data_IF_786161788172
#
_entry.id   IF_786161788172
#
_cell.length_a   1.000
_cell.length_b   1.000
_cell.length_c   1.000
_cell.angle_alpha   90.00
_cell.angle_beta   90.00
_cell.angle_gamma   90.00
#
_symmetry.space_group_name_H-M   'P 1'
#
loop_
_entity.id
_entity.type
_entity.pdbx_description
1 polymer ?
#
# COMPACT_ATOMS: atom_id res chain seq x y z
N UNK A 1 -14.14 16.67 7.41
CA UNK A 1 -12.60 15.87 7.34
C UNK A 1 -12.65 14.95 7.93
N UNK A 2 -11.51 13.59 7.36
CA UNK A 2 -12.09 12.23 7.41
C UNK A 2 -10.89 12.12 8.67
N UNK A 3 -11.11 11.00 9.13
CA UNK A 3 -10.49 10.59 10.56
C UNK A 3 -9.87 9.50 10.26
N UNK A 4 -8.72 10.04 10.81
CA UNK A 4 -7.38 8.86 10.73
C UNK A 4 -7.33 8.26 11.94
N UNK A 5 -7.61 7.08 11.97
CA UNK A 5 -7.22 5.94 12.89
C UNK A 5 -5.82 5.27 12.60
N UNK A 6 -4.98 4.93 14.01
CA UNK A 6 -3.83 4.28 13.78
C UNK A 6 -4.19 3.18 14.17
N UNK A 7 -3.96 1.61 13.70
CA UNK A 7 -4.04 0.34 14.13
C UNK A 7 -2.90 -0.62 14.17
N UNK A 8 -2.06 -1.04 14.62
CA UNK A 8 -0.75 -1.36 14.79
C UNK A 8 0.15 -0.93 13.57
N UNK A 9 0.46 -0.05 13.91
CA UNK A 9 1.25 1.28 12.45
C UNK A 9 0.71 1.33 11.21
N UNK A 10 -0.83 0.06 11.14
CA UNK A 10 -1.56 0.89 9.48
C UNK A 10 -2.48 2.41 10.20
N UNK A 11 -1.96 3.24 9.27
CA UNK A 11 -2.91 4.29 9.26
C UNK A 11 -3.73 3.71 8.29
N UNK A 12 -5.02 4.22 8.81
CA UNK A 12 -6.39 3.88 8.14
C UNK A 12 -7.60 4.96 7.88
N UNK A 13 -8.47 5.37 6.91
CA UNK A 13 -8.78 6.69 6.85
C UNK A 13 -10.00 6.12 6.41
N UNK A 14 -11.25 6.51 7.03
CA UNK A 14 -12.34 6.54 6.73
C UNK A 14 -12.87 7.99 5.39
N UNK A 15 -13.01 7.46 3.93
CA UNK A 15 -13.50 8.47 2.81
C UNK A 15 -14.66 8.19 2.86
N UNK A 16 -15.76 8.72 3.26
CA UNK A 16 -16.86 8.72 2.13
C UNK A 16 -18.14 7.53 2.48
N UNK A 17 -18.07 6.30 3.70
CA UNK A 17 -18.24 5.36 3.80
C UNK A 17 -17.45 4.04 3.48
N UNK A 18 -16.18 4.94 2.90
CA UNK A 18 -15.05 3.62 2.21
C UNK A 18 -13.94 3.47 3.40
N UNK A 19 -13.50 2.54 3.52
CA UNK A 19 -11.95 2.69 4.43
C UNK A 19 -11.25 2.38 3.48
N UNK A 20 -10.21 3.65 4.03
CA UNK A 20 -8.89 3.13 2.87
C UNK A 20 -7.25 3.32 3.86
N UNK A 21 -6.16 2.39 3.36
CA UNK A 21 -5.11 2.27 4.33
C UNK A 21 -4.20 2.90 3.34
N UNK A 22 -3.37 3.40 4.76
CA UNK A 22 -1.96 3.64 3.86
C UNK A 22 -1.26 2.62 3.46
N UNK A 23 -0.79 3.18 1.99
CA UNK A 23 -0.46 2.44 1.26
C UNK A 23 1.30 2.12 1.50
N UNK A 24 1.87 2.75 2.04
CA UNK A 24 3.38 2.96 3.06
C UNK A 24 3.16 1.40 3.70
N UNK A 25 2.42 1.63 4.65
CA UNK A 25 2.63 0.24 5.62
C UNK A 25 1.71 -0.86 5.21
N UNK A 26 0.54 -0.81 4.51
CA UNK A 26 0.05 -2.19 3.88
C UNK A 26 0.96 -2.58 3.18
N UNK A 27 1.81 -1.70 2.00
CA UNK A 27 2.79 -3.10 0.96
C UNK A 27 3.68 -3.43 2.40
N UNK A 28 4.10 -3.11 2.94
CA UNK A 28 5.13 -3.45 4.34
C UNK A 28 4.57 -4.79 5.18
N UNK A 29 3.31 -4.49 5.57
CA UNK A 29 2.58 -5.56 5.75
C UNK A 29 2.11 -6.69 5.34
N UNK A 30 2.44 -6.98 3.47
CA UNK A 30 2.42 -7.80 2.96
C UNK A 30 3.34 -8.18 2.14
N UNK A 31 4.59 -7.70 2.62
CA UNK A 31 5.97 -8.39 2.16
C UNK A 31 6.27 -7.31 0.74
N UNK A 32 6.06 -6.62 0.54
CA UNK A 32 6.46 -5.87 -0.99
C UNK A 32 7.46 -4.77 0.03
N UNK A 33 8.41 -4.73 0.64
CA UNK A 33 9.10 -4.10 0.98
C UNK A 33 10.49 -4.64 0.55
N UNK A 34 11.73 -4.18 1.08
CA UNK A 34 13.38 -4.20 1.10
C UNK A 34 14.03 -3.27 2.24
N UNK A 35 14.96 -4.04 2.52
CA UNK A 35 16.07 -3.43 2.92
C UNK A 35 16.99 -2.86 1.98
N UNK A 36 17.09 -1.44 2.34
CA UNK A 36 18.02 -0.95 1.20
C UNK A 36 19.33 -1.07 1.44
N UNK A 37 20.35 -0.61 0.99
CA UNK A 37 21.99 -0.79 1.69
C UNK A 37 21.99 0.45 2.66
N UNK A 38 21.03 1.12 2.97
CA UNK A 38 21.24 2.29 4.15
C UNK A 38 20.97 1.36 5.46
N UNK A 39 20.37 0.41 5.48
CA UNK A 39 19.52 -0.38 6.61
C UNK A 39 18.19 -0.21 6.55
N UNK A 40 17.54 1.17 5.97
CA UNK A 40 16.03 1.21 5.72
C UNK A 40 15.33 0.10 4.98
N UNK A 41 14.10 -0.04 5.95
CA UNK A 41 13.16 -0.92 5.29
C UNK A 41 12.64 0.22 3.84
N UNK A 42 12.41 -0.05 2.87
CA UNK A 42 11.65 0.43 1.73
C UNK A 42 10.70 0.21 0.89
N UNK A 43 9.52 0.33 1.00
CA UNK A 43 8.50 -0.28 0.02
C UNK A 43 9.34 0.01 -1.50
N UNK A 44 8.95 -1.84 -2.02
CA UNK A 44 8.98 -1.83 -3.55
C UNK A 44 7.61 -1.27 -4.60
N UNK A 45 7.84 0.46 -4.51
CA UNK A 45 6.44 0.98 -5.17
C UNK A 45 6.15 0.30 -6.95
N UNK A 46 7.50 -0.15 -7.25
CA UNK A 46 6.85 -0.79 -8.66
C UNK A 46 6.26 -2.14 -8.93
N UNK A 47 6.54 -2.97 -7.92
CA UNK A 47 5.98 -4.12 -7.51
C UNK A 47 4.51 -3.84 -7.08
N UNK A 48 4.22 -2.97 -5.91
CA UNK A 48 2.82 -2.24 -5.85
C UNK A 48 2.23 -1.82 -6.78
N UNK A 49 2.12 -1.08 -7.89
CA UNK A 49 1.89 -0.50 -9.23
C UNK A 49 1.66 -1.85 -10.25
N UNK A 50 2.61 -2.78 -10.22
CA UNK A 50 2.12 -3.54 -11.23
C UNK A 50 1.32 -5.05 -10.64
N UNK A 51 0.89 -5.10 -9.12
CA UNK A 51 0.37 -5.89 -8.54
C UNK A 51 -0.92 -5.38 -8.68
N UNK A 52 -1.36 -4.07 -8.59
CA UNK A 52 -2.42 -3.12 -9.04
C UNK A 52 -3.04 -2.78 -10.64
N UNK A 53 -2.39 -2.80 -11.93
CA UNK A 53 -2.02 -2.94 -12.89
C UNK A 53 -2.09 -1.63 -13.03
N UNK A 54 -1.16 -0.85 -12.28
CA UNK A 54 -0.91 0.86 -12.66
C UNK A 54 -0.28 1.30 -13.57
N UNK A 55 0.85 0.16 -13.60
CA UNK A 55 2.47 0.47 -14.42
C UNK A 55 1.80 1.08 -15.82
N UNK A 56 0.35 0.91 -16.56
CA UNK A 56 0.56 1.63 -17.82
C UNK A 56 -0.41 2.65 -17.76
N UNK A 57 -0.76 3.17 -16.23
CA UNK A 57 -1.55 4.61 -16.31
C UNK A 57 -1.03 5.65 -15.61
N UNK A 58 -1.13 6.42 -15.73
CA UNK A 58 -0.41 7.84 -16.13
C UNK A 58 -0.34 8.26 -13.97
N UNK A 59 -1.42 7.87 -13.34
CA UNK A 59 -1.37 7.91 -12.26
C UNK A 59 -1.12 6.41 -11.18
N UNK A 60 0.07 6.55 -10.91
CA UNK A 60 0.69 5.74 -10.11
C UNK A 60 0.21 5.85 -8.36
N UNK A 61 1.03 4.96 -7.46
CA UNK A 61 0.67 4.60 -6.13
C UNK A 61 2.13 5.29 -5.59
N UNK A 62 2.54 6.21 -4.77
CA UNK A 62 3.44 6.80 -3.67
C UNK A 62 3.02 6.44 -2.62
N UNK A 63 4.34 7.26 -2.06
CA UNK A 63 4.08 7.22 -0.22
C UNK A 63 3.34 8.71 -0.04
N UNK A 64 2.36 8.28 1.12
CA UNK A 64 1.50 9.11 1.13
C UNK A 64 0.03 8.81 0.50
N UNK A 65 0.08 7.90 -0.22
CA UNK A 65 -1.30 7.60 -0.89
C UNK A 65 -1.75 6.59 -0.21
N UNK A 66 -3.19 6.38 -0.33
CA UNK A 66 -4.24 5.67 0.23
C UNK A 66 -4.80 4.58 -0.86
N UNK A 67 -4.68 3.36 -0.66
CA UNK A 67 -5.52 2.54 -1.29
C UNK A 67 -6.77 1.67 -0.75
N UNK A 68 -7.64 1.17 -1.32
CA UNK A 68 -8.66 0.26 -1.54
C UNK A 68 -8.59 -0.74 -0.67
N UNK A 69 -9.83 -1.19 0.28
CA UNK A 69 -9.77 -2.64 0.64
C UNK A 69 -9.42 -3.85 -0.25
N UNK A 70 -10.30 -3.57 -1.63
CA UNK A 70 -10.14 -4.36 -2.64
C UNK A 70 -8.62 -4.14 -3.33
N UNK A 71 -7.72 -3.62 -3.25
CA UNK A 71 -6.24 -3.14 -3.98
C UNK A 71 -5.63 -3.47 -2.67
N UNK A 72 -5.98 -3.73 -1.31
CA UNK A 72 -4.98 -4.35 -0.30
C UNK A 72 -4.98 -5.72 -0.44
N UNK A 73 -6.14 -6.15 -0.68
CA UNK A 73 -6.43 -8.31 -0.93
C UNK A 73 -5.62 -8.46 -2.05
N UNK A 74 -6.01 -7.61 -2.90
CA UNK A 74 -5.17 -7.93 -4.14
C UNK A 74 -3.47 -7.85 -4.45
N UNK A 75 -2.82 -6.71 -3.19
CA UNK A 75 -1.56 -7.05 -3.28
C UNK A 75 -0.85 -8.19 -2.33
N UNK A 76 -1.79 -8.31 -1.45
CA UNK A 76 -2.00 -9.20 -0.46
C UNK A 76 -1.84 -11.03 -1.08
N UNK A 77 -2.85 -11.16 -2.23
CA UNK A 77 -3.20 -12.38 -2.72
C UNK A 77 -1.62 -12.36 -3.80
N UNK A 78 -0.87 -11.34 -4.81
CA UNK A 78 -0.22 -10.83 -5.44
C UNK A 78 1.19 -11.05 -4.85
N UNK A 79 1.01 -10.72 -3.43
CA UNK A 79 2.82 -10.96 -2.72
C UNK A 79 3.17 -12.20 -2.55
N UNK A 80 2.14 -13.37 -2.52
CA UNK A 80 1.95 -14.56 -1.81
C UNK A 80 2.44 -15.71 -3.05
N UNK A 81 1.46 -15.10 -3.72
CA UNK A 81 1.93 -15.80 -5.30
C UNK A 81 3.26 -15.80 -6.31
N UNK A 82 3.92 -15.49 -5.35
CA UNK A 82 5.54 -14.88 -5.86
C UNK A 82 6.61 -15.72 -5.88
#
# INVERSE_FOLDING_TARGET
>A
MSEIKVFDNLKVKEDNGQVMFDAETAAKGVGISTVAKSGNEVVRWSRVNQYLGLSKSGQLIKRGDFITEPQLYKLAIKANSS
#
